data_IF_535492072716
#
_entry.id   IF_535492072716
#
_cell.length_a   1.000
_cell.length_b   1.000
_cell.length_c   1.000
_cell.angle_alpha   90.00
_cell.angle_beta   90.00
_cell.angle_gamma   90.00
#
_symmetry.space_group_name_H-M   'P 1'
#
loop_
_entity.id
_entity.type
_entity.pdbx_description
1 polymer ?
#
# COMPACT_ATOMS: atom_id res chain seq x y z
N UNK A 1 22.38 -16.85 10.49
CA UNK A 1 21.24 -15.61 10.15
C UNK A 1 19.77 -15.52 10.68
N UNK A 2 19.60 -14.45 11.47
CA UNK A 2 18.26 -14.53 11.75
C UNK A 2 17.00 -14.68 10.50
N UNK A 3 16.41 -15.36 9.99
CA UNK A 3 15.42 -15.34 9.01
C UNK A 3 14.37 -14.25 9.89
N UNK A 4 13.79 -13.24 9.07
CA UNK A 4 12.74 -12.80 9.87
C UNK A 4 11.81 -13.43 10.45
N UNK A 5 10.65 -13.61 11.37
CA UNK A 5 10.05 -13.96 11.79
C UNK A 5 8.90 -13.74 10.51
N UNK A 6 8.52 -14.85 10.02
CA UNK A 6 6.87 -14.60 9.19
C UNK A 6 6.02 -14.33 10.11
N UNK A 7 5.41 -13.35 9.08
CA UNK A 7 3.93 -12.69 10.31
C UNK A 7 2.90 -13.65 9.63
N UNK A 8 2.03 -13.85 11.04
CA UNK A 8 1.46 -15.44 11.29
C UNK A 8 0.07 -14.76 10.80
N UNK A 9 -1.15 -15.38 10.37
CA UNK A 9 -2.70 -15.18 10.63
C UNK A 9 -3.19 -14.71 11.68
N UNK A 10 -2.32 -15.06 12.79
CA UNK A 10 -2.81 -13.94 14.39
C UNK A 10 -2.29 -13.01 14.24
N UNK A 11 -1.00 -12.30 13.39
CA UNK A 11 -0.30 -11.30 13.88
C UNK A 11 -1.21 -10.12 12.70
N UNK A 12 -1.83 -10.86 11.48
CA UNK A 12 -2.05 -9.84 10.50
C UNK A 12 -3.85 -9.90 11.06
N UNK A 13 -4.62 -10.18 11.79
CA UNK A 13 -5.64 -10.25 12.33
C UNK A 13 -5.75 -9.14 13.72
N UNK A 14 -4.26 -9.10 14.25
CA UNK A 14 -4.50 -8.47 15.40
C UNK A 14 -4.21 -6.47 15.13
N UNK A 15 -2.85 -6.37 13.71
CA UNK A 15 -2.81 -5.33 12.97
C UNK A 15 -4.51 -5.32 13.02
N UNK A 16 -4.74 -5.28 12.20
CA UNK A 16 -6.19 -5.26 11.09
C UNK A 16 -6.87 -4.84 12.40
N UNK A 17 -7.18 -5.64 13.22
CA UNK A 17 -8.25 -5.82 14.38
C UNK A 17 -8.28 -4.32 15.38
N UNK A 18 -6.46 -3.68 15.22
CA UNK A 18 -6.64 -1.88 16.23
C UNK A 18 -7.42 -1.12 15.18
N UNK A 19 -7.59 -1.50 13.67
CA UNK A 19 -7.83 -0.31 12.74
C UNK A 19 -9.78 -0.17 12.82
N UNK A 20 -10.30 1.01 12.53
CA UNK A 20 -11.48 0.93 12.34
C UNK A 20 -12.38 -0.29 11.13
N UNK A 21 -13.04 -1.03 11.46
CA UNK A 21 -13.47 -2.36 10.28
C UNK A 21 -14.50 -1.75 9.21
N UNK A 22 -14.65 -0.79 8.96
CA UNK A 22 -15.04 0.32 7.85
C UNK A 22 -14.23 0.70 6.98
N UNK A 23 -12.71 0.96 7.30
CA UNK A 23 -11.57 1.30 6.70
C UNK A 23 -11.22 0.27 5.34
N UNK A 24 -11.45 0.66 3.92
CA UNK A 24 -11.17 -0.11 3.22
C UNK A 24 -9.96 -0.28 3.10
N UNK A 25 -9.53 -1.88 2.94
CA UNK A 25 -8.07 -2.15 2.58
C UNK A 25 -7.48 -2.41 1.59
N UNK A 26 -6.34 -1.95 1.05
CA UNK A 26 -5.99 -1.95 -0.40
C UNK A 26 -4.46 -2.69 -0.30
N UNK A 27 -4.56 -3.46 -1.31
CA UNK A 27 -2.80 -4.20 -0.66
C UNK A 27 -1.90 -2.77 -1.84
N UNK A 28 -0.16 -2.84 -1.32
CA UNK A 28 0.61 -1.76 -1.68
C UNK A 28 1.34 -2.72 -2.19
N UNK A 29 1.89 -2.78 -3.69
CA UNK A 29 2.97 -3.14 -4.33
C UNK A 29 3.83 -1.92 -4.86
N UNK A 30 5.42 -1.91 -4.93
CA UNK A 30 6.12 -1.23 -5.32
C UNK A 30 7.22 -1.58 -6.22
N UNK A 31 7.35 -2.59 -7.41
CA UNK A 31 7.70 -2.82 -8.34
C UNK A 31 7.75 -1.32 -9.15
N UNK A 32 9.24 -0.74 -9.11
CA UNK A 32 9.58 0.56 -9.84
C UNK A 32 8.91 1.79 -9.15
N UNK A 33 7.83 1.97 -8.53
CA UNK A 33 7.10 2.70 -8.37
C UNK A 33 5.95 2.80 -7.39
N UNK A 34 5.50 2.87 -6.04
CA UNK A 34 4.39 2.28 -5.45
C UNK A 34 3.28 2.58 -6.18
N UNK A 35 2.48 1.33 -5.70
CA UNK A 35 1.20 1.43 -6.49
C UNK A 35 0.43 0.70 -5.31
N UNK A 36 -0.88 1.18 -5.44
CA UNK A 36 -2.38 0.53 -4.65
C UNK A 36 -3.14 -0.49 -5.78
N UNK A 37 -3.35 -1.64 -5.04
CA UNK A 37 -4.07 -2.68 -5.96
C UNK A 37 -5.32 -2.86 -4.77
N UNK A 38 -6.56 -3.59 -5.57
CA UNK A 38 -7.38 -3.81 -4.59
C UNK A 38 -7.49 -5.31 -4.18
N UNK A 39 -7.30 -6.21 -2.81
CA UNK A 39 -7.62 -7.56 -2.22
C UNK A 39 -8.60 -7.32 -2.46
N UNK A 40 -9.15 -9.00 -2.97
CA UNK A 40 -10.38 -9.39 -3.25
C UNK A 40 -10.53 -10.83 -2.84
N UNK A 41 -9.41 -11.34 -2.50
CA UNK A 41 -9.37 -13.09 -1.94
C UNK A 41 -8.51 -13.18 -1.41
N UNK A 42 -9.08 -14.10 -0.22
CA UNK A 42 -8.26 -14.79 0.89
C UNK A 42 -7.99 -16.56 0.71
N UNK A 43 -7.38 -16.82 0.71
CA UNK A 43 -7.25 -18.38 -0.43
C UNK A 43 -5.92 -19.34 0.52
N UNK A 44 -6.57 -20.10 1.51
CA UNK A 44 -5.74 -21.27 2.06
C UNK A 44 -5.35 -22.37 1.22
N UNK A 45 -3.97 -22.00 1.21
CA UNK A 45 -3.56 -23.78 0.49
C UNK A 45 -1.86 -24.04 0.76
N UNK A 46 -1.38 -25.70 0.89
CA UNK A 46 -0.22 -25.70 0.77
C UNK A 46 1.05 -25.09 -0.11
N UNK A 47 1.91 -24.44 0.68
CA UNK A 47 3.43 -24.59 0.35
C UNK A 47 3.88 -25.45 -0.50
N UNK A 48 5.04 -25.06 -1.44
CA UNK A 48 6.17 -26.32 -1.77
C UNK A 48 6.21 -27.52 -1.23
N UNK A 49 6.09 -27.18 0.64
CA UNK A 49 6.79 -28.24 1.83
C UNK A 49 5.60 -29.09 2.10
N UNK A 50 4.61 -28.45 1.70
CA UNK A 50 3.38 -29.12 2.28
C UNK A 50 2.80 -28.47 4.01
N UNK A 51 3.62 -27.11 3.90
CA UNK A 51 2.73 -25.95 4.91
C UNK A 51 1.62 -25.30 4.73
N UNK A 52 0.64 -24.83 6.06
CA UNK A 52 -0.26 -24.31 5.11
C UNK A 52 0.03 -22.52 5.02
N UNK A 53 -0.45 -21.94 4.05
CA UNK A 53 0.08 -20.73 3.70
C UNK A 53 -1.35 -20.08 3.51
N UNK A 54 -1.50 -18.73 3.94
CA UNK A 54 -2.41 -18.15 3.53
C UNK A 54 -2.20 -17.32 2.57
N UNK A 55 -2.79 -16.97 0.92
CA UNK A 55 -2.52 -16.24 0.08
C UNK A 55 -3.54 -15.21 0.06
N UNK A 56 -2.52 -13.58 0.04
CA UNK A 56 -3.92 -12.31 -0.02
C UNK A 56 -3.51 -12.12 -2.13
N UNK A 57 -4.73 -12.48 -2.88
CA UNK A 57 -4.81 -12.14 -3.85
C UNK A 57 -5.78 -10.53 -4.28
N UNK A 58 -4.94 -10.02 -5.12
CA UNK A 58 -5.40 -9.02 -5.65
C UNK A 58 -6.44 -9.49 -7.12
N UNK A 59 -7.33 -8.19 -7.25
CA UNK A 59 -8.55 -8.94 -8.08
C UNK A 59 -8.01 -9.06 -9.97
N UNK A 60 -8.67 -9.85 -10.35
CA UNK A 60 -7.81 -10.13 -11.92
C UNK A 60 -8.62 -8.89 -12.69
N UNK A 61 -9.37 -7.69 -12.64
CA UNK A 61 -9.54 -6.78 -13.65
C UNK A 61 -8.84 -5.71 -13.88
N UNK A 62 -8.60 -5.07 -14.66
CA UNK A 62 -8.18 -4.07 -15.28
C UNK A 62 -8.23 -2.82 -14.29
N UNK A 63 -8.80 -3.06 -13.24
CA UNK A 63 -9.77 -1.90 -12.23
C UNK A 63 -9.08 -2.17 -11.07
N UNK A 64 -8.16 -3.24 -10.98
CA UNK A 64 -7.84 -3.92 -9.29
C UNK A 64 -6.41 -2.56 -9.19
N UNK A 65 -5.74 -2.72 -10.26
CA UNK A 65 -4.32 -1.47 -9.79
C UNK A 65 -5.43 -0.34 -9.93
N UNK A 66 -5.80 0.81 -8.43
CA UNK A 66 -6.08 1.70 -8.65
C UNK A 66 -4.97 2.89 -8.80
N UNK A 67 -3.56 3.23 -8.84
CA UNK A 67 -3.27 3.43 -9.55
C UNK A 67 -1.84 4.29 -8.24
N UNK A 68 -1.28 5.04 -8.10
CA UNK A 68 0.05 5.42 -6.95
C UNK A 68 -0.65 5.57 -5.99
N UNK A 69 0.43 4.95 -5.16
CA UNK A 69 0.06 4.97 -3.78
C UNK A 69 0.20 6.18 -2.97
N UNK A 70 -0.90 6.74 -1.86
CA UNK A 70 -0.47 8.14 -1.64
C UNK A 70 0.66 8.42 -0.51
N UNK A 71 1.50 9.14 -0.92
CA UNK A 71 2.69 9.29 -0.34
C UNK A 71 2.83 9.35 0.92
N UNK A 72 1.83 9.44 1.73
CA UNK A 72 1.85 8.94 3.19
C UNK A 72 2.06 7.89 3.78
N UNK A 73 1.72 6.69 2.60
CA UNK A 73 1.55 5.15 2.58
C UNK A 73 2.97 4.30 2.45
N UNK A 74 3.34 5.62 1.01
CA UNK A 74 4.38 4.99 0.43
C UNK A 74 5.59 5.19 1.96
N UNK A 75 5.46 6.43 2.26
CA UNK A 75 6.37 6.76 3.43
C UNK A 75 6.64 5.95 4.61
N UNK A 76 5.32 5.51 5.28
CA UNK A 76 4.60 4.63 6.10
C UNK A 76 5.69 3.18 5.89
N UNK A 77 5.96 2.73 4.75
CA UNK A 77 5.86 1.39 4.30
C UNK A 77 7.91 1.42 3.93
N UNK A 78 8.06 2.52 4.25
CA UNK A 78 9.36 3.24 3.97
C UNK A 78 10.03 2.78 2.28
N UNK A 79 8.90 3.35 1.55
CA UNK A 79 9.18 3.43 -0.21
C UNK A 79 9.58 4.36 -0.58
N UNK A 80 9.35 5.78 -0.22
CA UNK A 80 9.86 6.96 0.08
C UNK A 80 10.05 8.01 0.95
N UNK A 81 11.21 8.76 1.21
CA UNK A 81 11.56 9.43 2.01
C UNK A 81 9.92 10.38 2.16
N UNK A 82 10.38 11.14 3.70
CA UNK A 82 9.12 12.12 3.49
C UNK A 82 9.71 13.70 2.86
N UNK A 83 8.60 13.59 1.49
CA UNK A 83 9.09 14.80 0.69
C UNK A 83 8.06 16.31 0.79
N UNK A 84 9.24 16.73 1.98
CA UNK A 84 8.61 18.39 1.85
C UNK A 84 8.02 19.10 0.47
N UNK A 85 6.71 19.67 0.48
CA UNK A 85 5.72 20.00 -0.52
C UNK A 85 6.85 21.74 -1.09
N UNK A 86 7.37 21.23 -2.52
CA UNK A 86 7.55 22.60 -2.61
C UNK A 86 7.40 23.44 -2.14
N UNK A 87 8.59 24.67 -2.09
CA UNK A 87 7.69 25.98 -1.79
C UNK A 87 6.72 27.02 -2.87
N UNK A 88 5.18 27.20 -2.53
CA UNK A 88 4.27 27.59 -3.43
C UNK A 88 5.13 28.95 -4.06
N UNK A 89 5.21 29.11 -5.27
CA UNK A 89 5.29 30.06 -6.04
C UNK A 89 4.60 31.48 -6.02
N UNK A 90 4.56 32.59 -5.11
CA UNK A 90 3.93 33.75 -5.53
C UNK A 90 3.06 33.81 -6.88
N UNK A 91 1.87 33.53 -7.11
CA UNK A 91 1.06 34.20 -8.41
C UNK A 91 1.33 35.38 -8.30
N UNK A 92 2.57 35.84 -9.59
CA UNK A 92 2.75 36.96 -10.40
C UNK A 92 1.43 37.81 -11.04
N UNK A 93 1.08 38.51 -10.18
CA UNK A 93 -0.03 39.63 -10.29
C UNK A 93 0.47 39.96 -12.02
N UNK A 94 -0.34 39.77 -12.96
CA UNK A 94 -0.31 40.40 -14.10
C UNK A 94 -0.28 41.60 -14.25
N UNK A 95 0.23 42.51 -13.90
CA UNK A 95 0.03 44.25 -13.87
C UNK A 95 -0.03 44.49 -15.13
N UNK A 96 -1.36 45.19 -15.71
CA UNK A 96 -2.08 45.77 -16.62
C UNK A 96 -0.60 47.14 -16.55
N UNK A 97 -0.49 47.02 -17.55
CA UNK A 97 0.22 48.29 -18.19
C UNK A 97 -0.77 48.96 -18.97
N UNK A 98 -1.42 50.19 -18.98
CA UNK A 98 -2.17 50.81 -20.10
C UNK A 98 -1.24 51.19 -21.12
#
# INVERSE_FOLDING_TARGET
MAHPEEMTVGDLIDLLSAVDRSTPVRQAINPFFPMAHRLEQVVQAADETGQPVVYLAEGRDADTQLGHLPPEAAVALAWQEPVQAPPRRPRRRAGGGK
#
